data_IF_994383469090
#
_entry.id   IF_994383469090
#
_cell.length_a   1.000
_cell.length_b   1.000
_cell.length_c   1.000
_cell.angle_alpha   90.00
_cell.angle_beta   90.00
_cell.angle_gamma   90.00
#
_symmetry.space_group_name_H-M   'P 1'
#
loop_
_entity.id
_entity.type
_entity.pdbx_description
1 polymer ?
#
# COMPACT_ATOMS: atom_id res chain seq x y z
N UNK A 1 7.89 6.53 1.28
CA UNK A 1 7.53 5.59 0.43
C UNK A 1 6.00 6.06 -0.55
N UNK A 2 5.55 5.36 -1.61
CA UNK A 2 4.72 5.72 -3.05
C UNK A 2 3.34 5.01 -2.07
N UNK A 3 3.54 4.08 -1.23
CA UNK A 3 2.29 3.51 -0.59
C UNK A 3 2.01 2.32 -1.44
N UNK A 4 1.49 1.18 -0.77
CA UNK A 4 0.99 -0.14 -1.22
C UNK A 4 -0.22 0.02 -2.25
N UNK A 5 0.00 -0.62 -3.67
CA UNK A 5 -1.40 -0.39 -4.64
C UNK A 5 -1.87 -1.74 -4.25
N UNK A 6 -3.26 -1.61 -3.35
CA UNK A 6 -3.97 -3.38 -2.91
C UNK A 6 -4.75 -3.50 -1.83
N UNK A 7 -5.03 -4.22 -0.65
CA UNK A 7 -5.69 -4.05 0.21
C UNK A 7 -5.45 -3.39 1.24
N UNK A 8 -6.35 -1.87 1.59
CA UNK A 8 -6.00 -1.20 2.40
C UNK A 8 -6.48 -1.28 3.55
N UNK A 9 -8.06 -2.11 3.22
CA UNK A 9 -8.11 -2.90 4.82
C UNK A 9 -7.89 -4.23 5.26
N UNK A 10 -6.16 -3.91 5.57
CA UNK A 10 -5.59 -5.06 6.08
C UNK A 10 -4.38 -5.09 7.00
N UNK A 11 -3.44 -5.87 7.01
CA UNK A 11 -2.03 -5.31 7.99
C UNK A 11 -1.13 -5.92 6.59
N UNK A 12 -1.05 -4.90 6.29
CA UNK A 12 0.36 -5.03 5.40
C UNK A 12 0.02 -5.84 3.65
N UNK A 13 -1.59 -5.87 3.76
CA UNK A 13 -2.06 -6.65 2.48
C UNK A 13 -2.67 -8.05 3.17
N UNK A 14 -2.24 -8.59 4.48
CA UNK A 14 -2.53 -9.45 5.18
C UNK A 14 -3.98 -9.29 5.44
N UNK A 15 -4.80 -10.37 5.64
CA UNK A 15 -6.58 -10.12 6.60
C UNK A 15 -5.81 -10.06 7.84
N UNK A 16 -6.30 -8.55 8.82
CA UNK A 16 -5.74 -8.54 9.75
C UNK A 16 -6.36 -8.85 11.14
N UNK A 17 -7.03 -9.64 11.29
CA UNK A 17 -7.56 -10.67 12.10
C UNK A 17 -6.71 -11.65 12.50
N UNK A 18 -5.59 -12.24 11.31
CA UNK A 18 -4.17 -12.74 11.15
C UNK A 18 -2.95 -12.28 12.41
N UNK A 19 -3.08 -11.20 11.79
CA UNK A 19 -2.08 -10.34 12.06
C UNK A 19 -2.09 -10.11 13.48
N UNK A 20 -3.24 -9.60 14.15
CA UNK A 20 -3.88 -9.75 15.53
C UNK A 20 -3.81 -10.21 16.52
N UNK A 21 -4.26 -11.36 16.01
CA UNK A 21 -4.02 -12.88 16.48
C UNK A 21 -2.30 -13.53 16.96
N UNK A 22 -1.96 -13.45 15.76
CA UNK A 22 -0.52 -13.50 16.04
C UNK A 22 0.34 -12.85 16.86
N UNK A 23 -0.04 -11.76 16.92
CA UNK A 23 0.73 -10.54 17.96
C UNK A 23 0.57 -10.82 19.42
N UNK A 24 -1.06 -10.66 19.22
CA UNK A 24 -1.66 -11.27 21.07
C UNK A 24 -0.82 -12.02 21.53
N UNK A 25 -1.28 -13.99 20.88
CA UNK A 25 -0.95 -14.74 20.88
C UNK A 25 0.45 -15.01 20.94
N UNK A 26 1.60 -14.64 20.34
CA UNK A 26 2.52 -15.26 20.01
C UNK A 26 3.15 -16.45 18.79
N UNK A 27 2.02 -16.71 18.51
CA UNK A 27 1.68 -18.15 17.79
C UNK A 27 1.99 -17.97 16.26
N UNK A 28 2.33 -18.70 15.46
CA UNK A 28 2.83 -18.68 14.44
C UNK A 28 1.27 -18.93 13.27
N UNK A 29 1.03 -17.89 12.39
CA UNK A 29 -0.57 -18.22 11.56
C UNK A 29 -0.19 -18.10 9.98
N UNK A 30 -0.61 -18.72 9.11
CA UNK A 30 -0.60 -19.02 8.15
C UNK A 30 -1.28 -17.39 7.34
N UNK A 31 -0.56 -16.78 6.49
CA UNK A 31 -0.71 -15.44 6.11
C UNK A 31 -2.10 -15.66 4.73
N UNK A 32 -2.96 -14.95 4.98
CA UNK A 32 -3.61 -14.92 3.91
C UNK A 32 -4.04 -13.75 3.22
N UNK A 33 -4.07 -13.19 2.05
CA UNK A 33 -4.22 -11.81 1.57
C UNK A 33 -5.77 -11.47 1.35
N UNK A 34 -6.05 -10.27 2.23
CA UNK A 34 -7.13 -9.50 2.15
C UNK A 34 -7.59 -9.05 1.01
N UNK A 35 -9.06 -8.57 0.33
CA UNK A 35 -9.29 -8.32 -0.45
C UNK A 35 -10.22 -7.30 -0.80
N UNK A 36 -10.18 -6.71 0.79
CA UNK A 36 -11.32 -5.54 1.21
C UNK A 36 -10.71 -4.21 1.25
N UNK A 37 -11.39 -3.23 0.37
CA UNK A 37 -10.95 -1.49 0.39
C UNK A 37 -9.82 -1.26 -0.43
N UNK A 38 -9.11 -2.22 -1.94
CA UNK A 38 -8.26 -2.00 -2.56
C UNK A 38 -8.00 -0.90 -2.96
N UNK A 39 -6.82 -0.35 -3.14
CA UNK A 39 -6.51 1.32 -2.89
C UNK A 39 -5.05 1.14 -4.18
N UNK A 40 -5.07 2.31 -4.98
CA UNK A 40 -3.36 2.57 -5.81
C UNK A 40 -3.33 3.60 -5.36
N UNK A 41 -1.74 3.35 -4.99
CA UNK A 41 -1.20 4.47 -4.61
C UNK A 41 0.11 4.68 -5.43
N UNK A 42 0.64 5.55 -5.53
CA UNK A 42 2.15 6.01 -6.66
C UNK A 42 2.27 7.86 -6.22
N UNK A 43 3.24 7.90 -7.15
CA UNK A 43 3.53 9.24 -7.24
C UNK A 43 3.72 9.68 -8.69
N UNK A 44 3.21 11.05 -9.35
CA UNK A 44 3.30 11.27 -10.31
C UNK A 44 4.41 12.83 -10.89
N UNK A 45 5.41 12.51 -11.24
CA UNK A 45 6.70 13.19 -11.07
C UNK A 45 6.65 13.71 -12.29
N UNK A 46 6.91 15.00 -12.62
CA UNK A 46 7.63 15.77 -13.59
C UNK A 46 8.64 16.04 -13.83
N UNK A 47 9.44 15.72 -14.85
CA UNK A 47 10.93 15.44 -15.24
C UNK A 47 11.15 16.30 -16.45
N UNK A 48 12.16 17.24 -16.46
CA UNK A 48 12.87 18.00 -17.38
C UNK A 48 13.43 17.25 -18.24
N UNK A 49 13.70 16.69 -19.53
CA UNK A 49 14.34 16.33 -20.43
C UNK A 49 15.32 16.59 -20.37
N UNK A 50 15.93 17.70 -20.28
CA UNK A 50 16.88 18.34 -20.66
C UNK A 50 17.98 18.23 -19.64
N UNK A 51 17.80 19.18 -18.88
CA UNK A 51 18.25 18.90 -16.95
C UNK A 51 18.16 17.20 -16.38
N UNK A 52 17.33 16.80 -16.49
CA UNK A 52 17.29 14.94 -15.27
C UNK A 52 16.62 15.50 -14.46
N UNK A 53 16.24 16.59 -14.29
CA UNK A 53 15.55 17.60 -12.91
C UNK A 53 14.07 16.87 -12.83
N UNK A 54 13.78 16.72 -11.89
CA UNK A 54 12.23 16.68 -11.35
C UNK A 54 11.63 18.39 -10.57
N UNK A 55 10.44 18.83 -11.70
CA UNK A 55 10.36 19.85 -11.58
C UNK A 55 8.77 19.65 -10.66
N UNK A 56 8.28 19.49 -10.34
CA UNK A 56 6.88 18.62 -9.64
C UNK A 56 6.86 17.29 -9.51
N UNK A 57 6.21 16.76 -8.12
CA UNK A 57 5.95 15.86 -7.61
C UNK A 57 4.18 15.76 -7.02
N UNK A 58 3.47 14.78 -7.32
CA UNK A 58 2.30 14.58 -6.68
C UNK A 58 1.86 13.32 -6.61
N UNK A 59 1.14 13.31 -5.16
CA UNK A 59 0.85 11.94 -4.93
C UNK A 59 -0.16 11.41 -5.27
N UNK A 60 -0.31 10.33 -5.69
CA UNK A 60 -1.89 9.33 -6.10
C UNK A 60 -2.09 8.73 -5.35
N UNK A 61 -3.68 8.78 -4.76
CA UNK A 61 -3.76 7.79 -3.63
C UNK A 61 -5.71 8.16 -4.08
N UNK A 62 -5.52 6.79 -4.12
CA UNK A 62 -7.15 6.52 -5.35
C UNK A 62 -7.89 5.21 -5.09
N UNK A 63 -9.06 5.19 -4.06
CA UNK A 63 -10.19 3.74 -3.85
C UNK A 63 -10.76 3.09 -5.54
N UNK A 64 -10.13 1.99 -5.27
CA UNK A 64 -10.72 1.12 -6.76
C UNK A 64 -12.79 0.98 -5.42
N UNK A 65 -13.49 0.77 -6.71
CA UNK A 65 -14.72 0.30 -6.21
C UNK A 65 -14.78 -1.08 -6.33
#
# INVERSE_FOLDING_TARGET
DAGMTGPFDSVIGVEKEIIIKKFITGIPAKFDISKKDVRFNGVLVKIDSKTGRAGSIERISIKHE
#
